data_IF_901912666739
#
_entry.id   IF_901912666739
#
_cell.length_a   1.000
_cell.length_b   1.000
_cell.length_c   1.000
_cell.angle_alpha   90.00
_cell.angle_beta   90.00
_cell.angle_gamma   90.00
#
_symmetry.space_group_name_H-M   'P 1'
#
loop_
_entity.id
_entity.type
_entity.pdbx_description
1 polymer ?
#
# COMPACT_ATOMS: atom_id res chain seq x y z
N UNK A 1 14.10 12.50 -19.16
CA UNK A 1 12.77 11.57 -18.61
C UNK A 1 12.61 10.65 -19.32
N UNK A 2 12.70 10.59 -20.53
CA UNK A 2 12.56 8.69 -21.31
C UNK A 2 13.38 7.54 -20.45
N UNK A 3 14.21 8.04 -20.06
CA UNK A 3 14.68 6.69 -19.60
C UNK A 3 14.44 6.68 -18.10
N UNK A 4 14.02 7.38 -17.43
CA UNK A 4 13.06 7.13 -16.17
C UNK A 4 11.64 6.33 -15.76
N UNK A 5 11.28 7.27 -17.16
CA UNK A 5 9.25 6.10 -17.32
C UNK A 5 9.92 4.62 -17.69
N UNK A 6 10.61 4.59 -18.92
CA UNK A 6 11.04 3.22 -19.25
C UNK A 6 11.45 2.59 -18.12
N UNK A 7 11.96 2.56 -17.29
CA UNK A 7 12.63 2.10 -15.77
C UNK A 7 11.51 1.39 -15.42
N UNK A 8 10.55 2.57 -15.10
CA UNK A 8 9.63 2.87 -13.99
C UNK A 8 8.53 1.63 -14.37
N UNK A 9 8.18 1.50 -15.60
CA UNK A 9 7.10 0.92 -16.73
C UNK A 9 7.89 -0.71 -16.20
N UNK A 10 9.19 -0.70 -16.63
CA UNK A 10 9.44 -2.14 -16.72
C UNK A 10 9.52 -2.95 -15.06
N UNK A 11 10.03 -2.26 -14.23
CA UNK A 11 10.38 -2.22 -12.69
C UNK A 11 8.47 -2.64 -12.63
N UNK A 12 7.72 -1.90 -12.94
CA UNK A 12 6.13 -1.76 -12.43
C UNK A 12 6.04 -3.40 -12.78
N UNK A 13 5.68 -3.54 -13.97
CA UNK A 13 5.53 -4.60 -15.00
C UNK A 13 6.35 -6.46 -14.19
N UNK A 14 7.46 -6.13 -13.57
CA UNK A 14 8.30 -6.96 -12.60
C UNK A 14 7.98 -7.19 -11.16
N UNK A 15 7.14 -5.58 -10.88
CA UNK A 15 7.05 -6.15 -9.34
C UNK A 15 5.31 -6.92 -9.02
N UNK A 16 4.73 -6.79 -10.13
CA UNK A 16 3.15 -7.01 -10.68
C UNK A 16 3.50 -8.75 -10.77
N UNK A 17 4.41 -8.51 -11.39
CA UNK A 17 4.54 -10.71 -11.31
C UNK A 17 5.33 -10.93 -10.51
N UNK A 18 6.20 -10.48 -9.62
CA UNK A 18 6.62 -11.03 -8.80
C UNK A 18 5.49 -11.12 -7.31
N UNK A 19 4.60 -10.40 -7.53
CA UNK A 19 3.39 -10.60 -6.42
C UNK A 19 3.84 -10.28 -4.80
N UNK A 20 4.78 -10.01 -4.54
CA UNK A 20 5.63 -9.91 -2.99
C UNK A 20 4.66 -8.66 -2.50
N UNK A 21 5.11 -7.37 -3.34
CA UNK A 21 4.39 -6.38 -3.05
C UNK A 21 2.54 -5.89 -3.21
N UNK A 22 2.00 -6.77 -4.52
CA UNK A 22 0.89 -6.59 -3.97
C UNK A 22 0.04 -7.77 -2.87
N UNK A 23 0.65 -8.88 -2.92
CA UNK A 23 0.14 -9.62 -1.57
C UNK A 23 0.28 -8.70 -0.45
N UNK A 24 1.24 -8.17 0.17
CA UNK A 24 1.47 -7.68 1.31
C UNK A 24 0.92 -5.82 1.25
N UNK A 25 0.68 -5.10 0.21
CA UNK A 25 -0.02 -3.97 0.55
C UNK A 25 -1.28 -3.97 -0.10
N UNK A 26 -1.99 -4.88 -0.42
CA UNK A 26 -3.46 -5.09 -1.59
C UNK A 26 -4.15 -6.37 -0.87
N UNK A 27 -3.78 -7.39 -0.69
CA UNK A 27 -4.28 -8.56 -0.63
C UNK A 27 -4.70 -8.84 1.09
N UNK A 28 -3.21 -8.75 1.69
CA UNK A 28 -3.24 -9.27 3.27
C UNK A 28 -4.65 -7.91 3.98
N UNK A 29 -4.80 -6.80 3.80
CA UNK A 29 -5.18 -5.57 4.07
C UNK A 29 -7.09 -5.92 3.90
N UNK A 30 -6.90 -6.06 2.57
CA UNK A 30 -8.36 -6.76 1.79
C UNK A 30 -8.70 -7.78 2.59
N UNK A 31 -7.97 -9.16 2.96
CA UNK A 31 -8.84 -10.45 3.52
C UNK A 31 -8.94 -9.78 4.86
N UNK A 32 -8.03 -8.86 5.35
CA UNK A 32 -8.22 -8.63 7.03
C UNK A 32 -10.05 -7.88 6.95
N UNK A 33 -10.09 -7.04 6.37
CA UNK A 33 -11.29 -6.20 5.69
C UNK A 33 -12.23 -7.06 5.95
N UNK A 34 -12.34 -8.15 4.91
CA UNK A 34 -13.12 -9.18 4.46
C UNK A 34 -13.89 -9.58 6.04
N UNK A 35 -12.76 -10.34 6.45
CA UNK A 35 -12.61 -11.06 7.79
C UNK A 35 -13.63 -10.15 8.78
N UNK A 36 -12.99 -8.74 9.14
CA UNK A 36 -13.78 -8.04 10.17
C UNK A 36 -15.35 -7.55 9.67
N UNK A 37 -15.50 -7.43 8.44
CA UNK A 37 -17.18 -7.04 7.56
C UNK A 37 -17.45 -8.27 8.03
N UNK A 38 -17.13 -10.18 8.16
CA UNK A 38 -18.77 -10.65 8.25
C UNK A 38 -18.42 -10.96 9.69
N UNK A 39 -17.52 -10.93 10.17
CA UNK A 39 -17.45 -11.17 11.87
C UNK A 39 -18.29 -9.81 12.99
N UNK A 40 -18.23 -8.49 12.51
CA UNK A 40 -18.79 -7.53 13.17
C UNK A 40 -19.62 -6.58 12.15
N UNK A 41 -19.90 -6.81 10.86
CA UNK A 41 -21.01 -6.25 10.02
C UNK A 41 -20.99 -5.35 10.17
N UNK A 42 -22.28 -4.56 10.44
CA UNK A 42 -22.87 -3.42 10.96
C UNK A 42 -23.37 -3.11 12.06
N UNK A 43 -22.71 -4.20 13.39
CA UNK A 43 -22.65 -3.77 14.30
C UNK A 43 -21.82 -2.44 14.95
N UNK A 44 -22.68 -2.03 16.06
CA UNK A 44 -22.27 -0.32 16.70
C UNK A 44 -20.62 -0.30 17.05
N UNK A 45 -19.88 0.19 16.71
CA UNK A 45 -18.57 -0.45 17.59
C UNK A 45 -18.32 0.06 18.75
N UNK A 46 -19.29 0.78 19.67
CA UNK A 46 -20.11 0.78 20.96
C UNK A 46 -21.18 1.07 21.17
N UNK A 47 -21.70 0.40 22.59
CA UNK A 47 -23.48 1.29 22.55
C UNK A 47 -23.61 2.90 22.78
N UNK A 48 -24.44 2.80 21.63
CA UNK A 48 -24.76 4.67 21.59
C UNK A 48 -23.46 4.91 20.81
N UNK A 49 -22.73 4.70 19.69
CA UNK A 49 -22.52 5.04 18.88
C UNK A 49 -22.95 5.41 17.65
N UNK A 50 -22.89 6.20 16.77
CA UNK A 50 -23.91 6.36 15.29
C UNK A 50 -23.05 6.07 14.55
N UNK A 51 -21.40 5.98 14.76
CA UNK A 51 -20.17 4.83 14.36
C UNK A 51 -20.65 3.43 14.30
N UNK A 52 -20.26 2.69 13.05
CA UNK A 52 -19.90 1.05 12.57
C UNK A 52 -18.47 0.74 12.64
N UNK A 53 -18.17 -0.28 13.70
CA UNK A 53 -16.65 -1.28 13.97
C UNK A 53 -16.04 -0.96 12.75
N UNK A 54 -16.71 -1.23 11.31
CA UNK A 54 -16.11 -0.96 9.90
C UNK A 54 -15.57 0.00 9.70
N UNK A 55 -16.72 1.10 9.93
CA UNK A 55 -16.03 2.61 9.88
C UNK A 55 -15.03 3.33 10.86
N UNK A 56 -14.88 2.73 12.17
CA UNK A 56 -13.50 3.16 13.04
C UNK A 56 -12.20 2.68 12.56
N UNK A 57 -13.07 1.29 12.71
CA UNK A 57 -11.31 -0.11 11.67
C UNK A 57 -10.78 0.56 10.41
N UNK A 58 -11.40 1.27 9.58
CA UNK A 58 -11.44 1.24 8.06
C UNK A 58 -10.08 2.28 7.91
N UNK A 59 -9.30 3.59 9.00
CA UNK A 59 -8.08 4.13 8.81
C UNK A 59 -6.72 3.12 9.36
N UNK A 60 -7.54 2.41 10.54
CA UNK A 60 -6.54 1.42 11.05
C UNK A 60 -5.55 0.28 9.67
N UNK A 61 -6.98 -0.01 8.65
CA UNK A 61 -6.76 -0.98 8.08
C UNK A 61 -5.77 -0.28 6.90
N UNK A 62 -5.67 0.61 6.62
CA UNK A 62 -5.37 1.48 5.70
C UNK A 62 -3.76 1.78 6.31
N UNK A 63 -3.61 2.40 7.41
CA UNK A 63 -1.93 2.28 7.99
C UNK A 63 -1.61 0.61 8.28
N UNK A 64 -2.29 -0.25 8.36
CA UNK A 64 -1.75 -1.74 8.09
C UNK A 64 -1.23 -2.15 6.87
N UNK A 65 -2.14 -1.48 5.25
CA UNK A 65 -1.69 -1.90 4.55
C UNK A 65 -0.29 -1.35 3.93
N UNK A 66 -0.23 0.15 4.39
CA UNK A 66 1.42 1.12 4.47
C UNK A 66 1.95 0.59 5.04
N UNK A 67 1.99 0.14 5.97
CA UNK A 67 3.19 -0.73 7.09
C UNK A 67 3.21 -2.24 6.29
N UNK A 68 2.63 -3.12 5.67
CA UNK A 68 2.93 -3.70 5.52
C UNK A 68 3.66 -3.96 4.19
N UNK A 69 2.86 -2.95 3.10
CA UNK A 69 4.04 -2.73 2.32
C UNK A 69 5.34 -1.88 2.17
N UNK A 70 5.71 -0.70 3.55
CA UNK A 70 6.56 0.02 3.35
C UNK A 70 7.87 -1.05 3.94
N UNK A 71 7.65 -1.87 5.50
CA UNK A 71 8.50 -2.36 6.48
C UNK A 71 8.55 -4.06 5.50
N UNK A 72 7.63 -4.48 5.00
CA UNK A 72 7.56 -5.82 3.89
C UNK A 72 8.01 -5.79 2.61
N UNK A 73 6.97 -5.15 1.69
CA UNK A 73 7.35 -5.28 0.68
C UNK A 73 8.93 -4.65 -0.25
N UNK A 74 9.18 -3.32 0.84
CA UNK A 74 10.26 -2.88 -0.21
C UNK A 74 11.75 -3.50 0.30
N UNK A 75 11.91 -4.13 1.52
CA UNK A 75 13.29 -4.31 2.00
C UNK A 75 12.99 -6.17 1.04
N UNK A 76 12.04 -6.55 0.91
CA UNK A 76 12.25 -7.84 0.49
C UNK A 76 12.81 -7.54 -1.64
N UNK A 77 11.97 -6.35 -1.91
CA UNK A 77 12.65 -6.27 -3.28
C UNK A 77 14.15 -5.88 -3.29
N UNK A 78 14.52 -5.48 -2.30
CA UNK A 78 16.11 -4.82 -2.15
C UNK A 78 17.04 -5.90 -1.91
N UNK A 79 16.40 -7.23 -1.03
CA UNK A 79 16.96 -7.76 -0.57
C UNK A 79 17.30 -9.17 -2.27
N UNK A 80 15.92 -9.19 -2.55
CA UNK A 80 15.90 -9.97 -4.17
C UNK A 80 17.02 -9.20 -5.00
N UNK A 81 16.89 -8.08 -4.90
CA UNK A 81 18.40 -7.17 -6.00
C UNK A 81 19.55 -7.59 -5.81
N UNK A 82 19.97 -7.32 -4.44
CA UNK A 82 21.27 -8.08 -3.33
C UNK A 82 21.69 -9.24 -3.71
N UNK A 83 20.80 -10.85 -4.07
CA UNK A 83 20.85 -12.03 -3.93
C UNK A 83 21.20 -11.98 -5.68
N UNK A 84 20.30 -11.69 -6.05
CA UNK A 84 20.29 -11.88 -7.93
C UNK A 84 21.75 -11.06 -8.17
N UNK A 85 22.08 -10.25 -7.85
CA UNK A 85 23.56 -9.56 -8.08
C UNK A 85 23.19 -8.37 -8.81
N UNK A 86 21.85 -8.03 -9.25
CA UNK A 86 21.71 -7.12 -10.40
C UNK A 86 22.26 -6.18 -9.43
N UNK A 87 22.42 -5.70 -8.57
CA UNK A 87 23.23 -3.99 -7.97
C UNK A 87 24.28 -4.21 -8.67
N UNK A 88 25.08 -5.24 -8.80
CA UNK A 88 26.46 -5.50 -9.12
C UNK A 88 26.69 -5.04 -11.39
N UNK A 89 25.40 -5.61 -11.31
CA UNK A 89 25.57 -5.83 -12.99
C UNK A 89 25.23 -3.99 -13.43
N UNK A 90 24.18 -2.93 -12.50
CA UNK A 90 23.95 -2.12 -12.71
C UNK A 90 25.64 -1.03 -12.35
N UNK A 91 26.40 -1.27 -11.92
CA UNK A 91 27.92 -0.91 -11.71
C UNK A 91 28.63 -0.56 -13.40
N UNK A 92 28.22 -1.50 -13.69
CA UNK A 92 28.79 -1.52 -15.36
C UNK A 92 28.03 -0.63 -16.34
N UNK A 93 26.11 -0.47 -16.18
CA UNK A 93 25.37 0.34 -16.55
C UNK A 93 25.55 1.59 -16.28
N UNK A 94 25.18 2.70 -17.33
CA UNK A 94 24.94 3.95 -17.07
C UNK A 94 24.35 4.49 -16.04
N UNK A 95 23.25 2.90 -15.40
CA UNK A 95 22.07 3.49 -14.41
C UNK A 95 22.73 3.53 -13.21
N UNK A 96 22.52 4.90 -12.58
CA UNK A 96 22.80 5.48 -11.48
C UNK A 96 22.03 4.70 -10.27
N UNK A 97 22.49 3.66 -9.30
CA UNK A 97 21.48 3.07 -8.31
C UNK A 97 20.72 3.75 -6.97
N UNK A 98 21.27 5.25 -7.25
CA UNK A 98 19.77 6.16 -6.79
C UNK A 98 18.52 6.14 -7.55
N UNK A 99 18.91 5.96 -8.67
CA UNK A 99 17.38 6.26 -9.62
C UNK A 99 16.70 4.86 -9.50
N UNK A 100 17.06 3.79 -9.30
CA UNK A 100 16.48 2.11 -9.20
C UNK A 100 15.87 2.77 -7.86
N UNK A 101 16.76 2.77 -6.84
CA UNK A 101 15.49 3.24 -5.61
C UNK A 101 14.42 4.53 -5.85
N UNK A 102 14.89 5.43 -6.05
CA UNK A 102 13.93 6.29 -6.50
C UNK A 102 12.18 5.85 -7.40
N UNK A 103 12.74 4.79 -8.63
CA UNK A 103 12.09 4.25 -8.43
C UNK A 103 10.95 3.05 -7.62
N UNK A 104 11.88 2.31 -7.25
CA UNK A 104 10.54 1.86 -6.46
C UNK A 104 10.01 1.91 -5.39
N UNK A 105 10.49 3.37 -4.61
CA UNK A 105 9.40 4.29 -3.75
C UNK A 105 8.38 4.83 -4.52
N UNK A 106 9.07 5.33 -5.50
CA UNK A 106 7.34 5.71 -6.90
C UNK A 106 6.31 4.31 -6.98
N UNK A 107 7.00 3.17 -7.53
CA UNK A 107 6.38 2.31 -7.24
C UNK A 107 5.69 2.02 -5.96
N UNK A 108 6.05 2.13 -4.93
CA UNK A 108 5.32 1.61 -3.49
C UNK A 108 4.17 2.80 -3.15
N UNK A 109 4.58 3.77 -3.40
CA UNK A 109 3.01 5.42 -3.49
C UNK A 109 2.38 5.18 -4.06
N UNK A 110 2.32 4.39 -5.37
CA UNK A 110 1.18 3.66 -6.18
C UNK A 110 0.33 3.02 -5.98
N UNK A 111 0.97 1.37 -4.87
CA UNK A 111 0.50 0.53 -4.60
C UNK A 111 0.01 0.37 -3.34
N UNK A 112 0.53 1.90 -2.69
CA UNK A 112 -0.47 2.15 -1.34
C UNK A 112 -2.13 3.35 -1.43
N UNK A 113 -1.84 3.83 -3.12
CA UNK A 113 -2.82 4.64 -3.17
C UNK A 113 -4.08 3.59 -4.06
N UNK A 114 -3.73 2.63 -4.54
CA UNK A 114 -4.43 1.07 -5.27
C UNK A 114 -4.92 0.34 -3.65
N UNK A 115 -4.48 0.40 -2.89
CA UNK A 115 -4.72 -0.04 -2.06
C UNK A 115 -5.68 0.26 -1.39
N UNK A 116 -5.51 1.52 -0.92
CA UNK A 116 -6.69 2.48 -0.46
C UNK A 116 -8.17 2.65 -0.80
N UNK A 117 -8.16 3.08 -2.16
CA UNK A 117 -9.15 2.73 -3.43
C UNK A 117 -9.53 1.36 -3.31
N UNK A 118 -8.88 0.32 -2.92
CA UNK A 118 -9.32 -1.11 -3.51
C UNK A 118 -9.90 -1.36 -1.91
N UNK A 119 -10.08 -0.83 -1.12
CA UNK A 119 -9.96 -1.04 0.24
C UNK A 119 -11.40 0.00 0.24
N UNK A 120 -11.53 1.26 0.08
CA UNK A 120 -12.81 1.62 -0.48
C UNK A 120 -13.82 1.57 -1.20
N UNK A 121 -13.56 1.07 -2.69
CA UNK A 121 -14.42 0.51 -3.17
C UNK A 121 -14.76 -0.95 -2.51
N UNK A 122 -14.33 -1.79 -1.91
CA UNK A 122 -14.86 -3.09 -1.38
C UNK A 122 -15.83 -2.67 0.02
N UNK A 123 -15.32 -1.41 0.75
CA UNK A 123 -16.22 -1.02 1.69
C UNK A 123 -17.48 -0.25 1.72
N UNK A 124 -17.10 0.22 0.86
CA UNK A 124 -18.40 1.06 -0.49
C UNK A 124 -19.56 -0.09 -0.80
N UNK A 125 -18.71 -1.32 -1.54
CA UNK A 125 -19.59 -1.89 -2.54
C UNK A 125 -20.95 -3.27 -1.43
N UNK A 126 -19.57 -3.56 -0.53
CA UNK A 126 -20.57 -4.94 0.34
C UNK A 126 -21.51 -4.06 1.80
N UNK A 127 -20.60 -3.18 2.69
CA UNK A 127 -20.76 -2.67 3.70
C UNK A 127 -21.69 -1.28 3.25
N UNK A 128 -21.75 -0.61 2.43
CA UNK A 128 -22.31 0.70 2.88
C UNK A 128 -21.68 1.47 3.36
N UNK A 129 -20.65 1.54 3.70
CA UNK A 129 -20.41 2.30 4.49
C UNK A 129 -20.31 4.27 4.43
N UNK A 130 -20.81 5.20 5.10
CA UNK A 130 -20.78 6.32 4.72
C UNK A 130 -19.58 6.70 5.68
N UNK A 131 -18.40 7.22 5.23
CA UNK A 131 -17.63 8.37 5.82
C UNK A 131 -18.06 9.51 6.34
N UNK A 132 -18.34 9.33 7.87
CA UNK A 132 -18.53 10.46 8.66
C UNK A 132 -17.79 11.63 9.50
N UNK A 133 -16.12 11.69 8.42
CA UNK A 133 -15.55 12.23 9.06
C UNK A 133 -14.79 13.26 7.43
N UNK A 134 -14.07 14.00 8.13
CA UNK A 134 -12.93 15.29 7.02
C UNK A 134 -12.37 14.33 6.05
N UNK A 135 -12.79 14.32 4.75
CA UNK A 135 -11.74 13.45 4.50
C UNK A 135 -10.60 14.09 4.12
N UNK A 136 -10.66 14.94 4.46
CA UNK A 136 -9.03 16.07 3.97
C UNK A 136 -7.91 15.76 5.08
N UNK A 137 -8.94 15.60 6.79
CA UNK A 137 -8.17 15.22 7.34
C UNK A 137 -7.76 13.51 7.50
N UNK A 138 -8.22 12.62 6.79
CA UNK A 138 -7.93 11.30 6.72
C UNK A 138 -6.83 11.18 5.80
N UNK A 139 -7.18 11.89 4.55
CA UNK A 139 -5.91 12.24 3.36
C UNK A 139 -4.36 12.64 3.94
N UNK A 140 -4.71 13.77 4.98
CA UNK A 140 -3.75 14.23 5.78
C UNK A 140 -2.77 13.48 6.60
N UNK A 141 -3.70 12.26 7.74
CA UNK A 141 -3.35 11.16 8.42
C UNK A 141 -2.48 10.54 7.10
N UNK A 142 -2.96 9.80 6.38
CA UNK A 142 -2.97 8.86 5.74
C UNK A 142 -0.94 9.12 4.82
N UNK A 143 -1.20 10.49 4.06
CA UNK A 143 -0.01 11.06 3.66
C UNK A 143 0.95 10.86 4.70
N UNK A 144 0.97 11.60 5.94
CA UNK A 144 1.76 11.58 7.14
C UNK A 144 2.34 10.15 7.51
N UNK A 145 1.35 8.97 7.49
CA UNK A 145 1.59 8.22 7.43
C UNK A 145 2.63 7.46 6.61
N UNK A 146 2.31 7.47 5.61
CA UNK A 146 2.97 6.84 4.19
C UNK A 146 4.37 7.63 4.40
N UNK A 147 4.76 9.16 4.49
CA UNK A 147 6.16 9.59 4.45
C UNK A 147 6.93 9.06 5.91
N UNK A 148 6.45 8.51 6.96
CA UNK A 148 6.47 8.33 8.54
C UNK A 148 7.07 6.87 8.19
N UNK A 149 6.73 5.70 7.24
CA UNK A 149 7.05 4.57 6.95
C UNK A 149 8.26 4.51 5.81
N UNK A 150 8.75 5.50 5.47
CA UNK A 150 9.52 5.78 4.12
C UNK A 150 10.74 6.38 4.89
N UNK A 151 10.77 6.97 5.78
CA UNK A 151 11.90 7.67 6.72
C UNK A 151 12.79 6.98 7.29
#
# INVERSE_FOLDING_TARGET
MKSFVTLLKNELKLNIRNMNMVIFAVIIPLVVLIILGFIYGTKPAADGTAYTFLEQSFGALCCISICAGGLMGLPLVVSEYRERKILKRFKVTPVNPVKLLVVEFTIYVIYCVVSMLTLFLFAMLFWKIKIHGSLLLFLGSWLLTMVSTLS
#
